data_IF_212197477921
#
_entry.id   IF_212197477921
#
_cell.length_a   1.000
_cell.length_b   1.000
_cell.length_c   1.000
_cell.angle_alpha   90.00
_cell.angle_beta   90.00
_cell.angle_gamma   90.00
#
_symmetry.space_group_name_H-M   'P 1'
#
loop_
_entity.id
_entity.type
_entity.pdbx_description
1 polymer ?
#
# COMPACT_ATOMS: atom_id res chain seq x y z
N UNK A 1 -2.92 -13.47 -4.21
CA UNK A 1 -2.66 -12.36 -4.17
C UNK A 1 -3.55 -11.86 -3.04
N UNK A 2 -3.32 -11.30 -2.15
CA UNK A 2 -4.30 -10.43 -1.36
C UNK A 2 -4.48 -9.33 -1.43
N UNK A 3 -5.36 -7.95 -1.49
CA UNK A 3 -5.43 -6.88 -1.08
C UNK A 3 -6.60 -6.87 -0.07
N UNK A 4 -5.77 -5.69 0.91
CA UNK A 4 -6.60 -5.03 2.25
C UNK A 4 -6.71 -3.73 1.85
N UNK A 5 -8.03 -3.06 2.14
CA UNK A 5 -8.67 -1.85 2.65
C UNK A 5 -8.11 -1.38 3.81
N UNK A 6 -6.88 -0.63 4.27
CA UNK A 6 -6.79 -0.13 5.43
C UNK A 6 -6.06 1.26 5.67
N UNK A 7 -6.88 1.56 6.74
CA UNK A 7 -6.25 3.43 7.35
C UNK A 7 -4.93 3.18 7.79
N UNK A 8 -4.38 4.44 7.44
CA UNK A 8 -2.57 4.50 7.90
C UNK A 8 -2.65 5.96 8.09
N UNK A 9 -3.58 6.77 8.50
CA UNK A 9 -4.41 8.12 8.91
C UNK A 9 -3.15 9.14 8.06
N UNK A 10 -2.81 8.76 7.07
CA UNK A 10 -1.98 9.61 6.36
C UNK A 10 -2.65 10.12 4.69
N UNK A 11 -3.34 11.19 5.06
CA UNK A 11 -4.58 11.19 3.64
C UNK A 11 -3.72 11.67 2.54
N UNK A 12 -4.17 11.86 1.36
CA UNK A 12 -3.39 11.75 -0.04
C UNK A 12 -1.87 11.38 -0.37
N UNK A 13 -1.58 10.43 0.43
CA UNK A 13 -0.30 9.95 0.52
C UNK A 13 0.98 8.99 -0.33
N UNK A 14 1.27 8.88 -1.22
CA UNK A 14 1.67 8.17 -1.89
C UNK A 14 2.71 6.96 -1.20
N UNK A 15 2.42 5.92 -1.25
CA UNK A 15 3.29 4.63 -0.96
C UNK A 15 4.10 3.99 -2.26
N UNK A 16 5.30 3.26 -1.71
CA UNK A 16 5.63 2.29 -2.65
C UNK A 16 6.00 0.79 -2.00
N UNK A 17 6.04 -0.21 -2.67
CA UNK A 17 6.00 -1.63 -1.66
C UNK A 17 7.85 -1.83 -1.95
N UNK A 18 8.66 -1.96 -1.07
CA UNK A 18 10.32 -1.55 -0.88
C UNK A 18 10.43 -3.18 -1.30
N UNK A 19 9.81 -3.80 -1.20
CA UNK A 19 10.04 -5.03 -1.34
C UNK A 19 10.00 -5.46 -2.97
N UNK A 20 9.75 -4.92 -3.67
CA UNK A 20 9.66 -4.75 -5.49
C UNK A 20 8.87 -5.88 -5.55
N UNK A 21 7.78 -6.74 -4.79
CA UNK A 21 7.22 -7.36 -5.66
C UNK A 21 5.69 -6.28 -6.04
N UNK A 22 5.61 -5.39 -5.89
CA UNK A 22 4.19 -4.63 -6.89
C UNK A 22 4.55 -3.16 -6.82
N UNK A 23 4.79 -3.20 -8.33
CA UNK A 23 5.65 -1.75 -8.97
C UNK A 23 4.76 -0.40 -8.43
N UNK A 24 3.45 -0.81 -8.87
CA UNK A 24 1.68 -0.01 -8.74
C UNK A 24 2.22 0.68 -7.46
N UNK A 25 2.53 2.36 -7.08
CA UNK A 25 2.10 2.89 -6.25
C UNK A 25 0.38 3.06 -5.15
N UNK A 26 0.34 3.24 -4.26
CA UNK A 26 -0.89 3.65 -3.63
C UNK A 26 -1.03 4.57 -2.86
N UNK A 27 -1.93 5.81 -3.37
CA UNK A 27 -2.03 6.52 -3.09
C UNK A 27 -3.32 6.50 -1.72
N UNK A 28 -3.24 6.93 -0.79
CA UNK A 28 -4.89 6.97 -0.08
C UNK A 28 -5.20 7.91 -0.22
N UNK A 29 -6.71 7.79 0.21
CA UNK A 29 -7.74 9.12 -0.20
C UNK A 29 -7.92 10.07 1.08
N UNK A 30 -8.95 11.10 0.91
CA UNK A 30 -8.57 12.10 1.75
C UNK A 30 -9.06 12.10 3.40
N UNK A 31 -9.64 10.56 3.72
CA UNK A 31 -9.24 9.82 4.97
C UNK A 31 -8.44 9.08 5.31
N UNK A 32 -6.96 8.94 4.64
CA UNK A 32 -6.20 8.11 5.17
C UNK A 32 -6.23 6.70 4.93
N UNK A 33 -6.92 6.13 4.22
CA UNK A 33 -7.02 4.87 3.47
C UNK A 33 -6.55 4.37 2.21
N UNK A 34 -6.34 3.38 2.34
CA UNK A 34 -5.58 2.42 0.73
C UNK A 34 -5.68 1.48 0.31
N UNK A 35 -5.58 1.24 -0.72
CA UNK A 35 -5.71 -0.52 -0.98
C UNK A 35 -4.41 -0.82 -0.93
N UNK A 36 -3.96 -1.70 -0.10
CA UNK A 36 -2.66 -2.45 -0.06
C UNK A 36 -2.75 -3.77 -0.51
N UNK A 37 -1.81 -4.47 -1.60
CA UNK A 37 -1.95 -5.73 -2.35
C UNK A 37 -0.25 -6.31 -1.61
N UNK A 38 -0.45 -7.81 -1.55
CA UNK A 38 0.37 -8.11 -1.36
C UNK A 38 0.46 -9.79 -2.25
N UNK A 39 1.18 -10.34 -2.95
CA UNK A 39 1.28 -11.71 -3.65
C UNK A 39 1.58 -12.70 -2.88
N UNK A 40 0.91 -13.92 -3.45
CA UNK A 40 0.55 -15.20 -2.13
C UNK A 40 2.05 -15.29 -1.82
N UNK A 41 2.37 -16.37 -0.28
CA UNK A 41 3.06 -16.79 -0.26
C UNK A 41 4.40 -15.50 0.30
N UNK A 42 4.30 -14.57 -0.27
CA UNK A 42 5.23 -13.15 0.12
C UNK A 42 4.58 -12.20 1.46
N UNK A 43 5.38 -11.03 1.23
CA UNK A 43 5.07 -10.21 2.26
C UNK A 43 5.13 -8.69 1.57
N UNK A 44 5.15 -7.47 1.56
CA UNK A 44 4.57 -6.63 1.07
C UNK A 44 5.09 -5.74 1.77
N UNK A 45 6.09 -4.46 2.13
CA UNK A 45 6.31 -3.71 2.88
C UNK A 45 5.93 -2.01 2.18
N UNK A 46 4.87 -1.77 2.36
CA UNK A 46 4.20 -0.42 2.13
C UNK A 46 4.97 1.30 2.94
N UNK A 47 6.45 1.78 2.50
CA UNK A 47 6.60 3.10 2.78
C UNK A 47 6.40 3.88 2.34
N UNK A 48 5.90 5.35 2.89
CA UNK A 48 5.74 6.72 2.17
C UNK A 48 6.88 7.05 1.16
N UNK A 49 6.37 7.53 0.37
CA UNK A 49 7.48 8.30 -0.80
C UNK A 49 8.13 9.82 -0.89
#
# INVERSE_FOLDING_TARGET
AGSKWMEVGQPNRTYVDITEHITEPVTTNAEGWGEFGCPAGSVSVWVPR
#
